data_IF_183349688187
#
_entry.id   IF_183349688187
#
_cell.length_a   1.000
_cell.length_b   1.000
_cell.length_c   1.000
_cell.angle_alpha   90.00
_cell.angle_beta   90.00
_cell.angle_gamma   90.00
#
_symmetry.space_group_name_H-M   'P 1'
#
loop_
_entity.id
_entity.type
_entity.pdbx_description
1 polymer ?
#
# COMPACT_ATOMS: atom_id res chain seq x y z
N UNK A 1 -0.57 -34.27 -60.53
CA UNK A 1 0.66 -33.28 -59.50
C UNK A 1 -0.46 -32.40 -58.61
N UNK A 2 -0.56 -32.72 -57.63
CA UNK A 2 -1.10 -32.20 -56.06
C UNK A 2 -0.33 -31.48 -55.26
N UNK A 3 -0.23 -30.58 -55.43
CA UNK A 3 0.35 -29.59 -53.93
C UNK A 3 -0.67 -29.94 -52.90
N UNK A 4 0.25 -30.68 -51.72
CA UNK A 4 -0.43 -30.23 -50.15
C UNK A 4 -0.11 -29.41 -49.58
N UNK A 5 -1.08 -28.56 -49.21
CA UNK A 5 -0.22 -26.82 -48.58
C UNK A 5 -0.77 -27.40 -46.93
N UNK A 6 0.48 -27.70 -46.37
CA UNK A 6 0.01 -27.52 -44.53
C UNK A 6 0.19 -26.69 -44.17
N UNK A 7 -0.79 -26.16 -43.48
CA UNK A 7 -1.34 -25.10 -42.47
C UNK A 7 -1.00 -25.38 -41.14
N UNK A 8 0.80 -24.69 -40.87
CA UNK A 8 0.84 -24.82 -39.98
C UNK A 8 0.40 -24.19 -38.78
N UNK A 9 -0.07 -24.57 -37.57
CA UNK A 9 -1.07 -23.86 -36.72
C UNK A 9 0.07 -23.23 -35.98
N UNK A 10 -0.65 -21.93 -35.48
CA UNK A 10 0.96 -21.34 -34.32
C UNK A 10 0.24 -21.75 -32.84
N UNK A 11 1.05 -22.51 -31.80
CA UNK A 11 0.12 -23.10 -30.46
C UNK A 11 0.40 -21.81 -29.55
N UNK A 12 0.67 -21.01 -30.03
CA UNK A 12 0.68 -19.41 -29.01
C UNK A 12 -0.59 -18.94 -29.02
N UNK A 13 -1.85 -19.10 -29.82
CA UNK A 13 -2.97 -18.29 -29.57
C UNK A 13 -3.80 -19.01 -28.72
N UNK A 14 -3.63 -20.03 -29.09
CA UNK A 14 -4.34 -21.04 -27.84
C UNK A 14 -4.77 -20.99 -26.22
N UNK A 15 -3.51 -20.78 -26.20
CA UNK A 15 -3.02 -20.62 -24.67
C UNK A 15 -3.55 -19.60 -23.98
N UNK A 16 -3.14 -18.58 -24.84
CA UNK A 16 -3.64 -17.12 -24.60
C UNK A 16 -5.15 -17.11 -24.40
N UNK A 17 -6.13 -17.47 -25.19
CA UNK A 17 -7.46 -17.80 -25.35
C UNK A 17 -8.33 -18.00 -23.63
N UNK A 18 -7.16 -19.37 -23.63
CA UNK A 18 -8.01 -20.38 -22.53
C UNK A 18 -7.30 -19.77 -21.26
N UNK A 19 -6.25 -18.84 -21.16
CA UNK A 19 -6.30 -18.37 -19.92
C UNK A 19 -7.37 -17.28 -19.51
N UNK A 20 -7.11 -16.07 -20.82
CA UNK A 20 -8.44 -15.23 -20.22
C UNK A 20 -9.74 -15.18 -20.10
N UNK A 21 -9.78 -16.19 -20.42
CA UNK A 21 -11.38 -17.17 -20.08
C UNK A 21 -11.69 -17.76 -18.78
N UNK A 22 -10.23 -18.37 -18.35
CA UNK A 22 -10.59 -18.66 -17.11
C UNK A 22 -10.52 -17.68 -15.63
N UNK A 23 -9.79 -17.09 -16.37
CA UNK A 23 -9.76 -15.79 -14.81
C UNK A 23 -10.86 -14.53 -15.26
N UNK A 24 -11.76 -14.43 -16.62
CA UNK A 24 -12.93 -13.75 -16.26
C UNK A 24 -13.75 -13.52 -15.37
N UNK A 25 -14.03 -15.11 -15.18
CA UNK A 25 -14.24 -15.82 -13.93
C UNK A 25 -13.88 -15.38 -12.69
N UNK A 26 -12.46 -14.76 -12.70
CA UNK A 26 -12.07 -14.06 -10.67
C UNK A 26 -12.76 -13.00 -10.76
N UNK A 27 -12.87 -12.08 -11.66
CA UNK A 27 -13.33 -10.76 -11.27
C UNK A 27 -15.01 -10.49 -11.28
N UNK A 28 -15.83 -11.32 -12.03
CA UNK A 28 -17.65 -11.87 -11.69
C UNK A 28 -17.69 -12.80 -10.65
N UNK A 29 -16.10 -13.29 -10.08
CA UNK A 29 -16.73 -13.57 -8.39
C UNK A 29 -16.12 -12.78 -7.21
N UNK A 30 -15.28 -11.92 -6.98
CA UNK A 30 -15.04 -10.38 -6.91
C UNK A 30 -16.39 -10.08 -6.66
N UNK A 31 -16.62 -9.75 -8.18
CA UNK A 31 -18.23 -8.97 -7.81
C UNK A 31 -19.06 -9.55 -7.49
N UNK A 32 -19.23 -10.51 -8.01
CA UNK A 32 -20.91 -11.06 -6.75
C UNK A 32 -20.52 -11.20 -5.40
N UNK A 33 -19.26 -11.45 -4.80
CA UNK A 33 -18.97 -11.27 -3.52
C UNK A 33 -19.44 -9.93 -3.05
N UNK A 34 -18.38 -8.48 -3.86
CA UNK A 34 -19.01 -7.30 -3.42
C UNK A 34 -20.36 -7.05 -3.32
N UNK A 35 -21.25 -7.66 -4.06
CA UNK A 35 -22.88 -7.32 -4.43
C UNK A 35 -23.42 -7.63 -3.44
N UNK A 36 -22.83 -9.26 -2.91
CA UNK A 36 -23.96 -9.79 -1.70
C UNK A 36 -23.30 -8.84 -0.18
N UNK A 37 -22.45 -8.50 -0.35
CA UNK A 37 -21.80 -8.19 1.10
C UNK A 37 -22.71 -6.02 1.14
N UNK A 38 -22.90 -6.30 -0.09
CA UNK A 38 -23.12 -4.09 -0.27
C UNK A 38 -24.85 -4.60 -0.04
N UNK A 39 -25.83 -5.93 -0.29
CA UNK A 39 -26.94 -6.01 -0.20
C UNK A 39 -27.40 -6.09 1.20
N UNK A 40 -26.43 -6.84 1.64
CA UNK A 40 -26.46 -7.00 3.54
C UNK A 40 -25.89 -5.94 4.62
N UNK A 41 -25.88 -4.36 3.59
CA UNK A 41 -25.11 -3.36 4.36
C UNK A 41 -24.04 -3.80 4.97
N UNK A 42 -23.13 -4.84 5.31
CA UNK A 42 -22.06 -5.52 5.57
C UNK A 42 -20.90 -3.98 4.98
N UNK A 43 -21.09 -3.72 3.55
CA UNK A 43 -20.10 -3.00 2.93
C UNK A 43 -20.32 -1.71 2.48
N UNK A 44 -19.43 -0.61 2.76
CA UNK A 44 -20.26 0.56 2.61
C UNK A 44 -18.71 0.65 1.76
N UNK A 45 -19.09 1.38 0.59
CA UNK A 45 -18.28 2.18 -0.31
C UNK A 45 -18.37 3.71 -0.71
N UNK A 46 -16.99 4.21 -1.29
CA UNK A 46 -17.39 5.89 -1.75
C UNK A 46 -18.45 5.85 -2.30
N UNK A 47 -19.20 6.53 -2.37
CA UNK A 47 -20.07 7.31 -3.49
C UNK A 47 -19.35 7.24 -4.97
N UNK A 48 -18.52 7.44 -4.94
CA UNK A 48 -17.73 8.07 -6.52
C UNK A 48 -16.61 6.68 -6.63
N UNK A 49 -16.67 5.47 -5.99
CA UNK A 49 -16.12 4.17 -5.95
C UNK A 49 -16.74 3.42 -7.09
N UNK A 50 -16.20 3.15 -8.15
CA UNK A 50 -16.78 2.36 -9.11
C UNK A 50 -15.88 0.49 -8.75
N UNK A 51 -16.65 0.05 -8.37
CA UNK A 51 -16.30 -1.32 -8.13
C UNK A 51 -16.05 -2.39 -9.83
N UNK A 52 -16.74 -2.33 -10.75
CA UNK A 52 -16.33 -2.57 -12.04
C UNK A 52 -15.05 -2.08 -12.73
N UNK A 53 -15.19 -0.60 -12.75
CA UNK A 53 -13.85 0.24 -13.36
C UNK A 53 -12.76 0.11 -12.53
N UNK A 54 -12.54 -0.20 -11.14
CA UNK A 54 -11.44 -0.76 -10.12
C UNK A 54 -10.91 -1.80 -10.79
N UNK A 55 -12.24 -2.60 -10.59
CA UNK A 55 -11.85 -4.79 -11.06
C UNK A 55 -11.06 -4.71 -12.39
N UNK A 56 -11.48 -3.88 -13.21
CA UNK A 56 -11.14 -3.71 -14.68
C UNK A 56 -9.80 -3.26 -14.82
N UNK A 57 -9.54 -2.40 -14.04
CA UNK A 57 -8.20 -1.27 -13.83
C UNK A 57 -7.17 -2.46 -13.38
N UNK A 58 -7.36 -3.02 -12.50
CA UNK A 58 -7.20 -4.15 -11.72
C UNK A 58 -6.46 -5.15 -12.14
N UNK A 59 -7.44 -5.94 -12.96
CA UNK A 59 -6.93 -6.85 -13.85
C UNK A 59 -6.31 -7.06 -14.87
N UNK A 60 -6.28 -5.29 -15.82
CA UNK A 60 -5.44 -5.06 -16.80
C UNK A 60 -3.94 -5.31 -16.50
N UNK A 61 -3.69 -4.81 -14.66
CA UNK A 61 -2.31 -4.87 -14.19
C UNK A 61 -1.90 -5.87 -13.64
N UNK A 62 -2.69 -6.45 -13.64
CA UNK A 62 -2.71 -8.56 -13.24
C UNK A 62 -1.99 -9.16 -14.19
N UNK A 63 -2.31 -8.84 -15.28
CA UNK A 63 -2.41 -9.64 -16.74
C UNK A 63 -0.43 -9.34 -17.13
N UNK A 64 -0.34 -7.95 -16.65
CA UNK A 64 1.25 -7.64 -16.92
C UNK A 64 2.20 -8.08 -15.91
N UNK A 65 1.60 -8.32 -14.64
CA UNK A 65 2.33 -8.05 -13.41
C UNK A 65 3.09 -9.56 -13.20
N UNK A 66 4.58 -9.69 -12.90
CA UNK A 66 5.00 -10.98 -12.67
C UNK A 66 5.90 -11.11 -11.65
N UNK A 67 6.31 -11.98 -10.86
CA UNK A 67 6.66 -11.89 -9.67
C UNK A 67 8.32 -11.91 -9.86
N UNK A 68 9.38 -12.01 -8.43
CA UNK A 68 10.47 -11.74 -8.55
C UNK A 68 11.66 -12.72 -9.90
N UNK A 69 11.05 -13.49 -10.09
CA UNK A 69 11.59 -14.42 -11.02
C UNK A 69 11.28 -14.44 -12.72
N UNK A 70 10.44 -12.97 -12.28
CA UNK A 70 9.69 -12.67 -13.95
C UNK A 70 8.80 -13.38 -14.34
N UNK A 71 8.00 -14.68 -13.70
CA UNK A 71 7.09 -14.83 -13.90
C UNK A 71 5.51 -14.79 -13.85
N UNK A 72 4.62 -14.27 -14.76
CA UNK A 72 3.56 -13.66 -14.52
C UNK A 72 2.34 -14.58 -13.25
N UNK A 73 2.34 -13.44 -12.64
CA UNK A 73 1.48 -13.87 -10.71
C UNK A 73 0.67 -14.50 -11.66
N UNK A 74 -0.80 -14.32 -12.88
CA UNK A 74 -2.15 -15.10 -12.81
C UNK A 74 -1.10 -16.67 -12.91
N UNK A 75 -0.05 -17.07 -13.35
CA UNK A 75 0.00 -18.46 -13.72
C UNK A 75 0.81 -19.14 -11.94
N UNK A 76 1.53 -17.98 -11.46
CA UNK A 76 2.36 -18.55 -10.27
C UNK A 76 1.02 -18.55 -8.84
N UNK A 77 0.66 -17.82 -8.75
CA UNK A 77 -0.50 -17.49 -8.29
C UNK A 77 -1.76 -17.88 -7.95
N UNK A 78 -2.47 -18.50 -7.00
CA UNK A 78 -3.63 -19.47 -6.52
C UNK A 78 -4.85 -18.35 -7.11
N UNK A 79 -5.75 -19.03 -7.57
CA UNK A 79 -7.05 -18.09 -7.76
C UNK A 79 -7.73 -17.59 -6.89
N UNK A 80 -7.68 -18.56 -5.90
CA UNK A 80 -8.44 -17.83 -4.23
C UNK A 80 -7.06 -16.87 -3.75
N UNK A 81 -6.13 -16.63 -3.62
CA UNK A 81 -5.27 -15.37 -3.55
C UNK A 81 -5.41 -14.03 -4.31
N UNK A 82 -5.71 -14.37 -5.68
CA UNK A 82 -6.00 -13.62 -6.61
C UNK A 82 -7.68 -13.14 -6.23
N UNK A 83 -8.06 -13.46 -6.10
CA UNK A 83 -9.64 -13.37 -5.56
C UNK A 83 -9.88 -12.59 -4.41
N UNK A 84 -8.88 -12.72 -3.74
CA UNK A 84 -8.77 -12.25 -2.18
C UNK A 84 -7.83 -10.91 -2.03
N UNK A 85 -7.21 -11.26 -2.79
CA UNK A 85 -6.18 -9.48 -3.20
C UNK A 85 -7.15 -8.90 -3.72
N UNK A 86 -7.95 -8.70 -5.02
CA UNK A 86 -8.73 -8.03 -5.29
C UNK A 86 -10.01 -7.69 -4.62
N UNK A 87 -10.76 -8.85 -3.81
CA UNK A 87 -11.58 -7.94 -2.58
C UNK A 87 -10.91 -7.31 -2.02
N UNK A 88 -9.96 -7.80 -1.48
CA UNK A 88 -8.95 -6.38 -0.15
C UNK A 88 -8.92 -5.31 -0.61
N UNK A 89 -8.55 -5.06 -2.14
CA UNK A 89 -8.74 -3.43 -2.78
C UNK A 89 -9.71 -3.11 -2.83
N UNK A 90 -11.00 -3.70 -3.14
CA UNK A 90 -12.45 -3.70 -3.17
C UNK A 90 -12.58 -2.84 -1.26
N UNK A 91 -12.43 -3.78 -0.54
CA UNK A 91 -13.02 -3.83 1.10
C UNK A 91 -12.65 -2.21 0.81
N UNK A 92 -11.30 -2.16 0.80
CA UNK A 92 -10.47 -0.84 1.24
C UNK A 92 -10.84 0.72 0.11
N UNK A 93 -11.58 0.30 -0.78
CA UNK A 93 -12.17 1.40 -1.28
C UNK A 93 -11.12 1.85 -2.30
N UNK A 94 -9.92 1.32 -2.13
CA UNK A 94 -8.74 1.75 -3.20
C UNK A 94 -9.07 1.49 -4.59
N UNK A 95 -7.58 1.99 -5.44
CA UNK A 95 -7.63 2.03 -6.77
C UNK A 95 -6.00 1.89 -6.99
N UNK A 96 -5.20 0.85 -7.54
CA UNK A 96 -4.49 0.51 -8.04
C UNK A 96 -3.74 1.58 -9.74
N UNK A 97 -4.49 2.27 -10.43
CA UNK A 97 -4.56 2.88 -10.89
C UNK A 97 -4.37 3.89 -10.73
N UNK A 98 -4.65 4.56 -9.27
CA UNK A 98 -4.16 5.90 -8.58
C UNK A 98 -3.32 5.44 -7.91
N UNK A 99 -2.08 4.28 -7.57
CA UNK A 99 -1.09 4.13 -7.15
C UNK A 99 -1.25 4.23 -5.62
N UNK A 100 -2.93 3.94 -5.87
CA UNK A 100 -3.13 3.75 -4.10
C UNK A 100 -2.67 2.34 -3.06
N UNK A 101 -2.53 1.28 -4.21
CA UNK A 101 -1.67 0.35 -3.34
C UNK A 101 -1.18 -0.45 -4.26
N UNK A 102 -0.69 -2.02 -4.53
CA UNK A 102 0.20 -2.56 -5.36
C UNK A 102 -0.07 -3.93 -4.91
N UNK A 103 -0.07 -4.88 -5.70
CA UNK A 103 -0.19 -6.36 -6.15
C UNK A 103 0.83 -7.29 -5.69
N UNK A 104 1.21 -8.03 -5.07
CA UNK A 104 2.80 -8.34 -4.44
C UNK A 104 2.86 -9.97 -4.52
N UNK A 105 3.22 -10.51 -5.34
CA UNK A 105 3.41 -11.92 -5.22
C UNK A 105 4.01 -12.42 -4.43
N UNK A 106 3.45 -13.11 -3.42
CA UNK A 106 4.36 -13.59 -2.41
C UNK A 106 4.27 -15.42 -2.34
N UNK A 107 5.22 -16.05 -3.15
CA UNK A 107 4.68 -17.11 -4.15
C UNK A 107 4.15 -17.54 -4.24
N UNK A 108 3.15 -18.53 -3.95
CA UNK A 108 1.65 -18.82 -4.84
C UNK A 108 0.94 -18.04 -4.28
N UNK A 109 0.73 -16.86 -3.29
CA UNK A 109 -0.01 -16.14 -2.77
C UNK A 109 -0.09 -15.19 -3.21
N UNK A 110 -0.80 -14.27 -3.95
CA UNK A 110 -1.20 -12.94 -4.30
C UNK A 110 -1.52 -12.13 -2.95
N UNK A 111 -1.35 -10.45 -2.35
CA UNK A 111 -1.60 -10.00 -1.24
C UNK A 111 -2.02 -8.03 -2.29
N UNK A 112 -2.54 -7.80 -1.91
CA UNK A 112 -3.13 -6.72 -2.12
C UNK A 112 -2.29 -5.91 -0.79
N UNK A 113 -1.33 -4.70 -0.97
CA UNK A 113 -0.27 -3.84 -0.25
C UNK A 113 -0.96 -2.15 -0.44
N UNK A 114 -1.80 -1.71 0.62
CA UNK A 114 -1.64 -0.04 0.80
C UNK A 114 -0.72 0.64 0.55
N UNK A 115 -0.51 1.69 -0.48
CA UNK A 115 0.33 2.64 -0.65
C UNK A 115 0.40 3.55 0.34
N UNK A 116 1.73 4.58 0.85
CA UNK A 116 1.10 5.88 1.15
C UNK A 116 0.10 6.61 0.64
N UNK A 117 -0.19 6.44 -0.43
CA UNK A 117 -1.21 7.34 -1.21
C UNK A 117 -2.55 6.58 -0.68
N UNK A 118 -2.76 5.47 -0.49
CA UNK A 118 -3.82 4.49 0.00
C UNK A 118 -3.89 5.01 1.18
N UNK A 119 -3.09 5.15 2.56
CA UNK A 119 -3.29 5.40 3.42
C UNK A 119 -3.67 6.81 3.62
N UNK A 120 -3.13 7.80 2.93
CA UNK A 120 -3.82 9.06 3.24
C UNK A 120 -5.42 9.03 2.61
N UNK A 121 -5.13 8.35 1.75
CA UNK A 121 -6.90 8.37 1.20
C UNK A 121 -8.23 7.31 2.01
N UNK A 122 -7.37 6.57 2.63
CA UNK A 122 -8.28 5.70 3.79
C UNK A 122 -8.86 7.02 5.22
N UNK A 123 -7.58 7.54 5.46
CA UNK A 123 -7.84 8.16 6.40
C UNK A 123 -8.72 9.31 6.16
N UNK A 124 -9.00 9.99 5.33
CA UNK A 124 -9.84 10.84 4.93
C UNK A 124 -11.33 10.09 4.55
N UNK A 125 -11.72 9.26 4.37
CA UNK A 125 -13.10 8.24 4.46
C UNK A 125 -13.60 8.08 5.74
N UNK A 126 -12.37 7.61 6.82
CA UNK A 126 -12.98 7.26 8.32
C UNK A 126 -13.58 7.66 8.87
N UNK A 127 -14.81 7.33 9.64
CA UNK A 127 -15.02 8.20 10.53
C UNK A 127 -14.71 8.95 11.38
N UNK A 128 -15.02 10.29 11.38
CA UNK A 128 -13.95 11.35 12.53
C UNK A 128 -12.62 11.59 11.50
N UNK A 129 -12.69 11.15 10.36
CA UNK A 129 -11.32 11.10 9.37
C UNK A 129 -10.79 12.74 9.07
N UNK A 130 -9.38 12.88 8.28
CA UNK A 130 -9.34 14.08 7.81
C UNK A 130 -9.42 14.60 6.57
N UNK A 131 -9.84 16.03 7.23
CA UNK A 131 -10.52 17.26 6.11
C UNK A 131 -9.47 16.74 4.72
N UNK A 132 -8.35 17.09 5.01
CA UNK A 132 -7.21 16.85 4.07
C UNK A 132 -6.31 16.38 4.06
N UNK A 133 -5.06 16.20 3.13
CA UNK A 133 -4.27 15.51 3.28
C UNK A 133 -3.24 16.26 4.58
N UNK A 134 -2.67 15.31 5.26
CA UNK A 134 -1.63 16.47 6.94
C UNK A 134 0.18 16.86 5.44
N UNK A 135 -0.29 18.33 6.02
CA UNK A 135 0.97 18.94 5.79
C UNK A 135 2.29 19.00 6.27
N UNK A 136 3.21 18.54 5.88
CA UNK A 136 4.66 17.87 6.44
C UNK A 136 5.80 18.74 5.97
N UNK A 137 6.74 19.16 7.22
CA UNK A 137 7.89 19.85 7.14
C UNK A 137 9.12 18.96 7.82
N UNK A 138 10.25 19.26 7.10
CA UNK A 138 11.66 18.76 7.78
C UNK A 138 12.17 19.46 8.59
N UNK A 139 12.41 19.46 9.29
CA UNK A 139 13.23 20.67 10.42
C UNK A 139 15.00 20.26 10.51
N UNK A 140 15.94 21.28 10.05
CA UNK A 140 17.25 21.30 9.77
C UNK A 140 17.98 21.35 11.35
N UNK A 141 19.23 21.16 11.03
CA UNK A 141 20.42 21.78 12.07
C UNK A 141 20.17 23.43 11.43
N UNK A 142 20.06 24.51 12.18
CA UNK A 142 19.97 26.00 11.86
C UNK A 142 18.71 26.83 12.34
N UNK A 143 17.76 25.40 11.89
CA UNK A 143 16.50 25.67 12.16
C UNK A 143 15.95 26.52 13.53
N UNK A 144 15.18 27.72 13.51
CA UNK A 144 14.67 28.00 14.48
C UNK A 144 13.21 27.00 15.08
N UNK A 145 13.39 26.16 15.91
CA UNK A 145 11.98 25.31 16.04
C UNK A 145 11.77 25.49 16.68
N UNK A 146 10.15 25.71 17.67
CA UNK A 146 9.60 26.03 19.51
C UNK A 146 8.73 25.37 19.50
N UNK A 147 8.41 24.60 19.89
CA UNK A 147 6.89 23.82 20.45
C UNK A 147 6.54 23.81 21.68
N UNK A 148 5.49 23.40 22.34
CA UNK A 148 5.25 22.82 23.75
C UNK A 148 4.32 21.42 23.40
N UNK A 149 3.67 21.21 24.53
CA UNK A 149 2.74 19.87 24.82
C UNK A 149 1.62 20.80 25.59
N UNK A 150 0.83 21.02 25.37
CA UNK A 150 -0.63 21.25 26.05
C UNK A 150 -1.03 20.53 27.48
N UNK A 151 -0.98 20.42 28.83
CA UNK A 151 -0.39 19.68 29.35
C UNK A 151 -2.52 19.35 29.81
N UNK A 152 -2.91 19.67 29.33
CA UNK A 152 -4.36 19.43 29.45
C UNK A 152 -4.66 18.39 28.57
N UNK A 153 -4.62 18.62 27.59
CA UNK A 153 -3.98 17.15 26.40
C UNK A 153 -3.53 16.38 25.82
N UNK A 154 -1.89 17.22 25.95
CA UNK A 154 -1.08 16.13 25.76
C UNK A 154 -0.69 16.20 24.38
N UNK A 155 -1.55 16.90 23.53
CA UNK A 155 -0.88 17.42 22.06
C UNK A 155 0.21 18.84 21.90
N UNK A 156 1.05 18.18 20.97
CA UNK A 156 2.18 19.12 20.35
C UNK A 156 1.17 20.20 19.96
N UNK A 157 1.84 21.31 20.23
CA UNK A 157 1.63 23.20 19.32
C UNK A 157 3.03 23.61 19.32
N UNK A 158 3.28 23.69 18.19
CA UNK A 158 4.22 24.54 17.00
C UNK A 158 3.50 25.88 17.31
N UNK A 159 5.16 26.52 17.72
CA UNK A 159 4.88 27.98 18.13
C UNK A 159 5.62 28.45 17.02
N UNK A 160 6.95 28.10 16.41
CA UNK A 160 7.60 28.66 15.93
C UNK A 160 8.18 27.70 15.08
N UNK A 161 8.49 28.08 13.54
CA UNK A 161 9.18 27.26 12.61
C UNK A 161 9.65 28.36 11.57
N UNK A 162 10.67 29.25 11.82
CA UNK A 162 11.75 30.16 11.13
C UNK A 162 12.67 28.80 10.77
N UNK A 163 12.65 29.00 9.00
CA UNK A 163 13.45 28.10 8.33
C UNK A 163 14.16 28.32 7.23
N UNK A 164 15.55 28.68 6.81
CA UNK A 164 16.18 29.38 5.80
C UNK A 164 16.76 28.58 4.81
N UNK A 165 16.82 29.13 3.61
CA UNK A 165 17.05 28.11 2.68
C UNK A 165 18.39 27.49 2.85
N UNK A 166 19.20 28.30 3.02
CA UNK A 166 20.87 27.65 3.40
C UNK A 166 20.84 26.84 4.70
N UNK A 167 19.89 26.71 5.74
CA UNK A 167 19.32 25.69 6.52
C UNK A 167 19.52 24.05 6.05
N UNK A 168 18.45 24.32 4.57
CA UNK A 168 18.33 22.83 4.15
C UNK A 168 19.43 22.13 3.27
N UNK A 169 19.94 21.18 4.14
CA UNK A 169 20.54 20.13 4.30
C UNK A 169 20.19 18.69 4.28
N UNK A 170 19.68 17.87 4.04
CA UNK A 170 19.98 16.67 3.98
C UNK A 170 20.42 15.73 4.80
N UNK A 171 22.06 16.17 4.67
CA UNK A 171 22.61 14.98 6.09
C UNK A 171 22.41 16.01 7.39
N UNK A 172 21.69 17.04 7.42
CA UNK A 172 21.56 18.13 8.63
C UNK A 172 20.38 17.86 8.96
N UNK A 173 19.03 16.78 8.74
CA UNK A 173 17.77 16.34 9.26
C UNK A 173 17.91 16.41 10.74
N UNK A 174 17.07 17.19 11.67
CA UNK A 174 17.19 17.20 12.75
C UNK A 174 15.47 15.95 13.20
N UNK A 175 14.69 16.60 12.57
CA UNK A 175 13.15 15.85 12.71
C UNK A 175 12.34 16.33 11.79
N UNK A 176 10.98 15.66 11.22
CA UNK A 176 9.93 16.16 10.88
C UNK A 176 8.69 15.73 11.47
N UNK A 177 7.64 16.68 10.98
CA UNK A 177 6.46 16.76 11.84
C UNK A 177 5.23 16.85 10.60
N UNK A 178 4.35 16.27 11.01
CA UNK A 178 3.19 16.61 10.14
C UNK A 178 1.45 17.27 10.87
N UNK A 179 1.01 17.78 10.07
CA UNK A 179 -0.10 18.58 10.78
C UNK A 179 -1.14 18.01 9.78
N UNK A 180 -2.25 17.52 10.76
CA UNK A 180 -3.22 16.96 10.96
C UNK A 180 -4.31 17.50 10.85
N UNK A 181 -5.40 17.96 9.96
CA UNK A 181 -6.65 18.59 9.78
C UNK A 181 -7.77 17.66 9.85
N UNK A 182 -8.75 17.94 11.29
CA UNK A 182 -10.00 17.03 10.98
C UNK A 182 -10.73 17.55 10.50
N UNK A 183 -12.28 16.51 10.44
CA UNK A 183 -13.37 17.54 9.46
C UNK A 183 -13.94 18.37 10.58
N UNK A 184 -14.10 18.45 12.14
CA UNK A 184 -14.33 19.10 13.01
C UNK A 184 -13.21 20.39 12.94
N UNK A 185 -12.86 20.78 12.20
CA UNK A 185 -11.48 22.01 12.58
C UNK A 185 -10.57 21.71 13.13
N UNK A 186 -10.34 20.58 13.92
CA UNK A 186 -9.41 20.19 14.93
C UNK A 186 -8.18 20.19 14.15
N UNK A 187 -7.04 20.64 14.84
CA UNK A 187 -5.41 20.43 14.60
C UNK A 187 -4.91 19.06 15.44
N UNK A 188 -4.31 18.20 15.24
CA UNK A 188 -3.21 17.47 16.08
C UNK A 188 -1.76 17.52 14.80
N UNK A 189 -0.32 17.92 15.33
CA UNK A 189 0.81 17.47 15.33
C UNK A 189 1.51 16.35 15.93
N UNK A 190 1.98 15.41 14.61
CA UNK A 190 2.85 14.46 14.60
C UNK A 190 4.43 14.88 14.69
N UNK A 191 5.18 14.61 15.72
CA UNK A 191 7.12 15.16 15.57
C UNK A 191 7.60 13.87 15.56
N UNK A 192 8.81 13.59 14.89
CA UNK A 192 9.44 12.58 14.88
C UNK A 192 10.76 12.96 14.27
N UNK A 193 11.87 12.15 15.47
CA UNK A 193 13.24 12.83 15.57
C UNK A 193 13.50 12.06 14.44
N UNK A 194 14.59 12.06 13.67
CA UNK A 194 15.32 11.95 12.94
C UNK A 194 15.64 10.80 13.32
N UNK A 195 16.47 10.13 14.60
CA UNK A 195 16.40 8.80 14.71
C UNK A 195 15.02 7.53 14.99
N UNK A 196 13.92 8.08 15.05
CA UNK A 196 12.37 7.73 15.07
C UNK A 196 12.37 7.17 13.64
N UNK A 197 12.83 8.27 13.02
CA UNK A 197 12.53 7.82 11.54
C UNK A 197 13.25 6.81 10.97
N UNK A 198 14.47 6.85 10.80
CA UNK A 198 15.50 6.00 10.74
C UNK A 198 15.25 4.61 11.29
N UNK A 199 14.46 4.86 12.65
CA UNK A 199 14.12 3.21 13.45
C UNK A 199 12.70 3.14 12.47
N UNK A 200 12.10 3.73 12.32
CA UNK A 200 10.94 3.51 11.19
C UNK A 200 11.19 2.72 9.87
N UNK A 201 12.15 3.04 9.08
CA UNK A 201 13.08 2.93 7.70
C UNK A 201 13.68 1.75 8.16
N UNK A 202 14.07 1.06 9.00
CA UNK A 202 14.74 0.08 9.49
C UNK A 202 13.81 -1.53 9.79
N UNK A 203 12.93 -1.20 9.84
CA UNK A 203 11.61 -2.04 9.42
C UNK A 203 11.58 -2.85 8.41
N UNK A 204 11.72 -1.74 7.16
CA UNK A 204 11.54 -2.31 5.72
C UNK A 204 13.10 -2.85 5.34
N UNK A 205 12.56 -3.62 4.39
CA UNK A 205 13.71 -4.58 3.73
C UNK A 205 14.84 -3.92 3.19
N UNK A 206 15.14 -2.67 2.84
CA UNK A 206 16.02 -1.91 2.55
C UNK A 206 16.62 -1.22 3.62
N UNK A 207 16.21 -1.55 4.83
CA UNK A 207 16.52 -1.02 6.06
C UNK A 207 17.36 0.74 5.79
N UNK A 208 16.52 1.31 5.06
CA UNK A 208 16.08 2.92 4.78
C UNK A 208 17.61 2.91 3.94
N UNK A 209 18.11 2.00 3.01
CA UNK A 209 19.15 2.37 1.81
C UNK A 209 18.45 2.29 0.51
N UNK A 210 17.42 2.29 0.20
CA UNK A 210 16.44 2.27 -0.91
C UNK A 210 17.04 3.70 -1.95
N UNK A 211 17.35 3.54 -3.28
CA UNK A 211 17.61 4.65 -3.71
C UNK A 211 16.90 5.96 -3.36
N UNK A 212 15.11 6.36 -2.83
CA UNK A 212 14.87 7.20 -2.34
C UNK A 212 15.02 7.79 -1.31
N UNK A 213 15.42 6.44 -0.08
CA UNK A 213 15.95 7.07 0.91
C UNK A 213 17.21 7.93 0.49
N UNK A 214 18.25 7.29 -0.08
CA UNK A 214 19.57 8.35 -0.33
C UNK A 214 19.50 9.27 -1.21
N UNK A 215 18.69 9.63 -1.76
CA UNK A 215 18.44 10.71 -2.97
C UNK A 215 17.52 12.01 -2.61
N UNK A 216 16.35 11.33 -1.83
CA UNK A 216 15.70 12.12 -1.17
C UNK A 216 15.19 11.83 0.17
N UNK A 217 16.05 11.96 1.55
CA UNK A 217 15.63 11.56 2.45
C UNK A 217 14.76 12.75 3.15
N UNK A 218 14.79 13.85 2.67
CA UNK A 218 13.60 14.87 3.10
C UNK A 218 12.22 14.62 2.75
N UNK A 219 12.07 13.94 1.89
CA UNK A 219 10.76 13.62 0.94
C UNK A 219 10.45 11.85 1.99
N UNK A 220 11.28 11.31 2.06
CA UNK A 220 11.11 10.21 2.87
C UNK A 220 10.62 10.36 4.04
N UNK A 221 11.41 11.66 5.25
CA UNK A 221 11.24 12.11 6.38
C UNK A 221 9.73 12.45 6.59
N UNK A 222 9.18 13.06 5.45
CA UNK A 222 7.98 13.60 5.01
C UNK A 222 6.79 12.87 5.23
N UNK A 223 7.18 11.64 4.42
CA UNK A 223 6.11 10.29 3.84
C UNK A 223 6.02 9.85 5.59
N UNK A 224 7.29 9.48 6.34
CA UNK A 224 7.21 8.47 7.62
C UNK A 224 6.43 9.76 8.30
N UNK A 225 6.54 10.36 8.48
CA UNK A 225 5.44 11.20 9.39
C UNK A 225 4.04 11.58 9.23
N UNK A 226 3.84 11.33 8.10
CA UNK A 226 2.42 11.47 7.20
C UNK A 226 1.73 10.32 7.47
N UNK A 227 2.64 9.00 7.38
CA UNK A 227 1.90 8.16 7.02
C UNK A 227 1.66 7.47 8.88
N UNK A 228 2.55 7.60 9.42
CA UNK A 228 2.18 7.52 11.05
C UNK A 228 1.20 8.55 11.51
N UNK A 229 0.73 10.11 11.34
CA UNK A 229 -0.39 10.25 11.52
C UNK A 229 -1.43 9.77 11.01
N UNK A 230 -1.51 9.54 9.80
CA UNK A 230 -2.55 8.71 9.16
C UNK A 230 -3.03 7.57 9.77
N UNK A 231 -2.23 6.56 10.04
CA UNK A 231 -2.88 5.40 11.09
C UNK A 231 -2.85 5.47 12.29
N UNK A 232 -2.65 6.70 12.90
CA UNK A 232 -3.60 7.02 13.84
C UNK A 232 -4.71 7.18 13.98
N UNK A 233 -5.17 7.77 12.72
CA UNK A 233 -6.49 8.42 12.46
C UNK A 233 -7.41 6.85 11.95
N UNK A 234 -6.98 5.92 11.15
CA UNK A 234 -7.65 4.97 10.87
C UNK A 234 -7.61 3.65 11.78
N UNK A 235 -6.47 3.84 12.61
CA UNK A 235 -7.03 3.00 13.34
C UNK A 235 -7.55 3.30 14.87
N UNK A 236 -7.60 4.00 14.82
CA UNK A 236 -8.69 4.58 15.87
C UNK A 236 -10.24 5.23 15.75
N UNK A 237 -10.36 4.46 14.44
CA UNK A 237 -11.68 5.08 13.58
C UNK A 237 -12.46 3.64 13.98
N UNK A 238 -13.85 3.71 13.92
CA UNK A 238 -14.56 2.62 14.17
C UNK A 238 -14.76 1.41 13.43
N UNK A 239 -14.58 1.79 11.93
CA UNK A 239 -14.34 0.97 11.15
C UNK A 239 -12.61 0.27 10.87
N UNK A 240 -11.85 0.72 12.25
CA UNK A 240 -10.52 0.25 12.15
C UNK A 240 -10.63 -1.66 12.03
N UNK A 241 -11.34 -2.05 12.11
CA UNK A 241 -11.75 -3.61 12.19
C UNK A 241 -11.27 -4.31 10.46
N UNK A 242 -11.94 -3.23 9.90
CA UNK A 242 -11.69 -3.78 8.56
C UNK A 242 -10.35 -3.49 8.06
N UNK A 243 -9.63 -2.63 8.42
CA UNK A 243 -8.09 -2.48 7.94
C UNK A 243 -6.97 -3.43 9.04
N UNK A 244 -7.23 -3.67 10.24
CA UNK A 244 -6.50 -4.71 10.95
C UNK A 244 -5.67 -5.38 10.55
N UNK A 245 -4.40 -5.69 10.51
CA UNK A 245 -3.12 -6.59 10.29
C UNK A 245 -2.89 -6.14 8.69
N UNK A 246 -3.23 -5.48 7.81
CA UNK A 246 -2.58 -5.06 6.81
C UNK A 246 -1.88 -4.08 6.62
N UNK A 247 -0.61 -4.34 6.40
CA UNK A 247 0.70 -3.74 6.59
C UNK A 247 0.75 -2.68 5.36
N UNK A 248 1.23 -1.56 6.02
CA UNK A 248 1.58 -0.50 5.02
C UNK A 248 2.84 -0.65 4.66
N UNK A 249 2.91 -0.11 3.31
CA UNK A 249 4.66 -0.44 2.16
C UNK A 249 5.23 0.27 3.32
N UNK A 250 5.44 1.12 4.27
CA UNK A 250 6.41 1.92 5.26
C UNK A 250 6.84 0.20 6.61
N UNK A 251 5.82 -0.21 6.83
CA UNK A 251 6.23 -1.03 8.10
C UNK A 251 6.15 -2.14 7.93
N UNK A 252 6.08 -2.87 6.74
CA UNK A 252 6.43 -3.81 6.54
C UNK A 252 7.65 -4.23 4.89
N UNK A 253 8.59 -4.85 5.16
CA UNK A 253 9.53 -4.52 4.11
C UNK A 253 8.78 -5.80 2.67
N UNK A 254 8.27 -5.05 1.97
CA UNK A 254 7.74 -6.36 0.80
C UNK A 254 8.61 -7.28 0.30
N UNK A 255 10.57 -6.90 0.33
CA UNK A 255 11.06 -8.05 0.05
C UNK A 255 11.41 -8.75 1.23
N UNK A 256 11.15 -8.91 2.68
CA UNK A 256 11.49 -9.60 3.55
C UNK A 256 10.33 -10.21 3.67
N UNK A 257 8.94 -9.89 3.62
CA UNK A 257 8.37 -10.71 3.36
C UNK A 257 7.79 -11.97 2.69
N UNK A 258 8.73 -11.38 1.20
CA UNK A 258 9.00 -12.01 -0.09
C UNK A 258 10.12 -13.38 0.46
N UNK A 259 11.08 -12.83 0.53
CA UNK A 259 12.02 -13.83 1.14
C UNK A 259 11.69 -14.75 2.69
N UNK A 260 11.06 -14.31 3.58
CA UNK A 260 9.95 -15.07 4.50
C UNK A 260 9.00 -16.14 3.70
N UNK A 261 8.19 -15.76 2.77
CA UNK A 261 7.21 -16.67 1.96
C UNK A 261 8.37 -17.91 1.25
N UNK A 262 9.13 -17.41 0.62
CA UNK A 262 9.78 -18.10 -0.02
C UNK A 262 10.90 -19.46 0.89
N UNK A 263 11.39 -18.84 2.58
CA UNK A 263 11.93 -19.90 3.37
C UNK A 263 10.70 -20.67 3.57
N UNK A 264 9.59 -20.53 3.58
CA UNK A 264 8.40 -21.30 4.72
C UNK A 264 8.14 -22.07 3.14
N UNK A 265 7.80 -21.73 2.05
CA UNK A 265 7.69 -22.44 0.60
C UNK A 265 8.56 -23.45 0.43
N UNK A 266 10.05 -23.47 0.93
CA UNK A 266 10.93 -24.28 0.76
C UNK A 266 11.24 -25.29 1.53
N UNK A 267 10.66 -24.66 2.71
CA UNK A 267 10.30 -26.39 4.54
C UNK A 267 8.86 -26.86 3.99
N UNK A 268 8.01 -26.72 3.25
CA UNK A 268 6.75 -27.24 3.04
C UNK A 268 7.51 -28.38 1.85
N UNK A 269 7.89 -28.06 0.96
CA UNK A 269 8.30 -29.01 -0.38
C UNK A 269 9.55 -30.32 0.16
N UNK A 270 10.38 -29.67 1.06
CA UNK A 270 11.16 -30.62 1.65
C UNK A 270 10.05 -31.76 2.41
N UNK A 271 9.41 -31.38 2.96
CA UNK A 271 8.57 -32.23 3.93
C UNK A 271 7.74 -33.24 3.02
N UNK A 272 7.45 -33.31 1.78
CA UNK A 272 6.39 -34.33 1.12
C UNK A 272 7.60 -34.66 0.04
N UNK A 273 8.97 -34.70 -0.21
CA UNK A 273 10.19 -35.26 -0.16
C UNK A 273 10.44 -36.72 0.32
N UNK A 274 9.59 -36.45 1.40
CA UNK A 274 10.50 -37.28 3.08
C UNK A 274 9.50 -38.30 3.08
N UNK A 275 8.29 -39.01 2.73
CA UNK A 275 7.78 -39.79 2.54
C UNK A 275 7.85 -41.30 1.51
#
# INVERSE_FOLDING_TARGET
>A
MSQNQSTTAQPGAQQQQTAVVKYENVADLVMKRVESFTADGGLVLPKSYSVGNNLKSAWLILQEAVDRNNKPVLEVCTKASIANALFDMVLQGLSVSKAQGYFIAYGNKLEFQRSYFGTVALAKRVGGGIKREPVANVIYEGDKFVYTIDPKTGLFQIIEHDQKIENIDDAKIKAAYAITTFEDGRTEVTIMTIDQIKKAWNQGATKGQSPAHKNFPAEMCKKTVIGRACKMVINSSDDAWLYEGKADEDDVDVAQRQRDAEVQGRSTTKLEDAD
#
